data_IF_292953108472
#
_entry.id   IF_292953108472
#
_cell.length_a   1.000
_cell.length_b   1.000
_cell.length_c   1.000
_cell.angle_alpha   90.00
_cell.angle_beta   90.00
_cell.angle_gamma   90.00
#
_symmetry.space_group_name_H-M   'P 1'
#
loop_
_entity.id
_entity.type
_entity.pdbx_description
1 polymer ?
#
# COMPACT_ATOMS: atom_id res chain seq x y z
N UNK A 1 -23.82 -12.08 -13.17
CA UNK A 1 -24.38 -11.34 -12.17
C UNK A 1 -23.72 -11.86 -11.20
N UNK A 2 -22.99 -11.91 -10.11
CA UNK A 2 -22.57 -12.22 -8.96
C UNK A 2 -23.29 -12.12 -7.29
N UNK A 3 -24.09 -10.94 -7.96
CA UNK A 3 -24.80 -9.80 -6.54
C UNK A 3 -26.59 -10.97 -6.70
N UNK A 4 -26.85 -11.33 -5.05
CA UNK A 4 -27.82 -12.05 -4.83
C UNK A 4 -29.01 -11.10 -3.90
N UNK A 5 -28.47 -10.08 -3.72
CA UNK A 5 -29.34 -9.18 -2.90
C UNK A 5 -28.41 -7.50 -3.13
N UNK A 6 -29.80 -6.79 -3.98
CA UNK A 6 -29.40 -5.09 -3.52
C UNK A 6 -30.26 -4.68 -2.52
N UNK A 7 -29.94 -3.48 -1.75
CA UNK A 7 -30.42 -2.63 -0.80
C UNK A 7 -30.10 -1.06 -1.09
N UNK A 8 -31.30 -0.71 -1.37
CA UNK A 8 -30.78 1.07 -2.05
C UNK A 8 -30.46 1.71 -0.62
N UNK A 9 -29.73 2.58 -0.72
CA UNK A 9 -29.47 3.47 0.23
C UNK A 9 -29.07 4.75 -0.08
N UNK A 10 -29.54 6.07 0.78
CA UNK A 10 -28.69 7.22 -0.16
C UNK A 10 -28.41 7.67 1.06
N UNK A 11 -27.56 6.92 1.81
CA UNK A 11 -26.90 7.59 3.26
C UNK A 11 -25.34 8.02 2.64
N UNK A 12 -24.75 8.74 2.64
CA UNK A 12 -23.11 9.09 2.37
C UNK A 12 -22.13 8.15 2.96
N UNK A 13 -21.47 7.36 1.55
CA UNK A 13 -20.16 6.58 1.96
C UNK A 13 -19.47 7.19 3.20
N UNK A 14 -18.88 6.19 4.02
CA UNK A 14 -18.10 6.39 5.14
C UNK A 14 -16.95 7.02 4.81
N UNK A 15 -16.60 7.93 5.29
CA UNK A 15 -15.07 8.97 5.16
C UNK A 15 -14.66 8.77 6.24
N UNK A 16 -13.09 8.22 5.61
CA UNK A 16 -12.19 8.31 6.37
C UNK A 16 -11.27 9.65 6.20
N UNK A 17 -11.00 9.91 7.12
CA UNK A 17 -9.89 11.76 7.80
C UNK A 17 -9.24 11.67 7.38
N UNK A 18 -8.15 12.32 6.40
CA UNK A 18 -6.40 12.15 6.35
C UNK A 18 -6.08 12.13 7.37
N UNK A 19 -5.17 11.49 7.56
CA UNK A 19 -4.03 11.13 8.11
C UNK A 19 -2.80 12.29 8.18
N UNK A 20 -2.74 12.97 9.94
CA UNK A 20 -1.54 13.88 9.34
C UNK A 20 -0.24 12.95 9.32
N UNK A 21 0.82 13.29 8.86
CA UNK A 21 2.21 13.37 8.44
C UNK A 21 3.19 13.28 9.69
N UNK A 22 3.52 12.27 10.02
CA UNK A 22 4.77 12.65 10.96
C UNK A 22 6.08 12.88 10.53
N UNK A 23 6.91 13.04 11.07
CA UNK A 23 8.72 13.38 10.47
C UNK A 23 9.41 12.50 10.22
N UNK A 24 8.86 10.72 11.34
CA UNK A 24 9.07 9.99 11.04
C UNK A 24 8.43 9.27 9.35
N UNK A 25 7.17 9.72 9.37
CA UNK A 25 6.72 8.90 7.76
C UNK A 25 7.28 10.15 6.65
N UNK A 26 7.42 11.27 7.19
CA UNK A 26 8.03 12.14 6.04
C UNK A 26 9.38 11.14 5.47
N UNK A 27 9.82 10.87 6.60
CA UNK A 27 11.78 10.56 6.43
C UNK A 27 11.91 9.14 5.98
N UNK A 28 11.28 8.36 6.44
CA UNK A 28 10.70 6.88 5.41
C UNK A 28 10.01 7.37 4.11
N UNK A 29 9.15 8.35 3.65
CA UNK A 29 8.75 8.03 2.28
C UNK A 29 10.09 9.17 1.36
N UNK A 30 10.60 9.58 1.68
CA UNK A 30 12.23 10.25 1.00
C UNK A 30 12.75 9.05 0.50
N UNK A 31 12.81 8.15 1.71
CA UNK A 31 13.58 6.91 1.15
C UNK A 31 13.11 6.17 -0.32
N UNK A 32 11.70 6.14 0.04
CA UNK A 32 11.11 4.77 -0.57
C UNK A 32 10.84 5.33 -2.22
N UNK A 33 10.47 6.79 -1.78
CA UNK A 33 10.34 7.58 -3.33
C UNK A 33 11.74 7.80 -4.48
N UNK A 34 12.91 7.33 -3.73
CA UNK A 34 14.36 7.34 -4.47
C UNK A 34 14.13 5.87 -5.19
N UNK A 35 13.30 4.68 -4.86
CA UNK A 35 13.59 3.91 -5.30
C UNK A 35 12.42 3.31 -6.37
N UNK A 36 11.51 4.66 -6.33
CA UNK A 36 10.21 4.23 -7.33
C UNK A 36 11.02 4.98 -8.78
N UNK A 37 11.11 4.65 -10.05
CA UNK A 37 11.58 4.88 -11.08
C UNK A 37 10.28 5.59 -12.17
N UNK A 38 10.59 6.38 -12.76
CA UNK A 38 9.65 6.48 -13.69
C UNK A 38 9.10 5.75 -14.54
N UNK A 39 7.55 5.36 -14.88
CA UNK A 39 6.63 4.96 -15.59
C UNK A 39 7.19 3.17 -14.69
N UNK A 40 6.75 3.50 -13.37
CA UNK A 40 6.61 2.08 -12.60
C UNK A 40 4.94 2.07 -12.25
N UNK A 41 4.42 0.74 -11.91
CA UNK A 41 3.25 0.89 -11.44
C UNK A 41 3.47 1.02 -9.85
N UNK A 42 2.53 1.17 -9.38
CA UNK A 42 3.08 1.27 -7.64
C UNK A 42 1.62 0.46 -6.89
N UNK A 43 2.05 -0.31 -6.17
CA UNK A 43 0.93 -0.53 -4.63
C UNK A 43 1.07 0.76 -3.67
N UNK A 44 0.28 0.94 -3.03
CA UNK A 44 -0.05 1.63 -1.65
C UNK A 44 -1.13 1.33 -1.09
N UNK A 45 -0.53 1.24 0.51
CA UNK A 45 -1.49 0.74 1.65
C UNK A 45 -2.13 2.60 1.74
N UNK A 46 -2.77 2.67 2.63
CA UNK A 46 -3.37 4.24 3.36
C UNK A 46 -2.86 4.28 4.90
N UNK A 47 -2.73 5.81 4.79
CA UNK A 47 -1.93 6.24 6.48
C UNK A 47 -0.74 7.16 6.15
N UNK A 48 -0.36 7.42 7.51
CA UNK A 48 0.70 8.86 7.31
C UNK A 48 1.49 8.54 6.23
N UNK A 49 2.23 7.53 6.25
CA UNK A 49 3.15 6.93 5.41
C UNK A 49 2.77 7.38 4.10
N UNK A 50 1.22 6.40 3.47
CA UNK A 50 1.12 6.74 2.18
C UNK A 50 0.80 7.82 1.81
N UNK A 51 0.29 8.46 2.81
CA UNK A 51 -0.28 10.17 2.28
C UNK A 51 1.16 10.85 2.03
N UNK A 52 2.29 10.52 3.02
CA UNK A 52 3.85 10.95 2.50
C UNK A 52 4.17 10.74 1.45
N UNK A 53 4.15 9.40 1.12
CA UNK A 53 5.15 9.09 -0.42
C UNK A 53 4.21 9.53 -1.63
N UNK A 54 2.35 10.12 -1.23
CA UNK A 54 1.66 10.55 -2.13
C UNK A 54 2.20 11.67 -2.46
N UNK A 55 2.29 12.57 -1.77
CA UNK A 55 3.21 14.27 -1.80
C UNK A 55 4.21 14.34 -2.78
N UNK A 56 5.78 12.98 -2.27
CA UNK A 56 6.67 13.30 -2.85
C UNK A 56 7.00 12.51 -4.06
N UNK A 57 5.95 11.78 -4.58
CA UNK A 57 5.73 11.37 -5.51
C UNK A 57 5.30 12.03 -6.82
N UNK A 58 4.89 13.62 -6.56
CA UNK A 58 4.48 14.50 -7.50
C UNK A 58 5.36 14.77 -8.47
N UNK A 59 6.58 14.46 -8.19
CA UNK A 59 8.17 14.71 -9.00
C UNK A 59 8.31 14.04 -10.06
N UNK A 60 7.73 12.38 -9.97
CA UNK A 60 7.74 11.20 -10.70
C UNK A 60 6.94 11.38 -12.34
N UNK A 61 7.11 11.00 -12.97
CA UNK A 61 6.31 10.76 -14.78
C UNK A 61 6.11 9.73 -14.82
N UNK A 62 4.74 9.41 -15.61
CA UNK A 62 3.94 8.34 -15.86
C UNK A 62 4.00 6.65 -14.73
N UNK A 63 3.35 7.05 -14.01
CA UNK A 63 3.26 6.03 -12.77
C UNK A 63 1.82 5.57 -13.43
N UNK A 64 2.17 4.41 -13.12
CA UNK A 64 0.76 3.26 -13.05
C UNK A 64 0.25 2.65 -11.39
N UNK A 65 -0.88 2.31 -11.46
CA UNK A 65 -1.18 2.32 -10.31
C UNK A 65 -2.21 0.75 -10.45
N UNK A 66 -1.63 -0.23 -9.32
CA UNK A 66 -2.41 -1.56 -9.31
C UNK A 66 -2.07 -1.70 -7.90
N UNK A 67 -3.35 -1.48 -7.50
CA UNK A 67 -3.80 -1.80 -5.57
C UNK A 67 -4.72 -1.97 -5.33
N UNK A 68 -4.77 -2.90 -4.05
CA UNK A 68 -6.40 -3.14 -3.61
C UNK A 68 -7.12 -2.16 -2.83
N UNK A 69 -5.95 -1.17 -2.65
CA UNK A 69 -6.85 0.11 -2.05
C UNK A 69 -6.31 1.27 -2.58
N UNK A 70 -7.41 2.11 -3.12
CA UNK A 70 -6.97 3.88 -3.13
C UNK A 70 -7.82 4.68 -2.29
N UNK A 71 -6.96 5.91 -2.36
CA UNK A 71 -7.39 7.13 -1.72
C UNK A 71 -6.69 8.66 -1.93
N UNK A 72 -7.26 9.15 -1.39
CA UNK A 72 -6.97 10.55 -1.99
C UNK A 72 -6.01 11.11 -3.22
N UNK A 73 -4.94 10.50 -2.10
CA UNK A 73 -3.81 11.04 -2.95
C UNK A 73 -3.27 10.33 -4.65
N UNK A 74 -4.44 9.43 -4.70
CA UNK A 74 -4.24 9.10 -6.31
C UNK A 74 -4.70 9.70 -7.04
N UNK A 75 -5.87 10.43 -6.92
CA UNK A 75 -6.64 11.34 -8.01
C UNK A 75 -5.86 12.93 -7.64
N UNK A 76 -4.79 13.26 -6.52
CA UNK A 76 -4.25 14.20 -6.51
C UNK A 76 -2.71 14.00 -7.55
N UNK A 77 -2.65 12.74 -7.67
CA UNK A 77 -1.47 12.54 -8.72
C UNK A 77 -1.49 12.44 -10.32
N UNK A 78 -2.99 11.66 -9.88
CA UNK A 78 -3.61 11.74 -11.72
C UNK A 78 -3.69 13.23 -11.94
N UNK A 79 -4.66 14.27 -11.59
CA UNK A 79 -4.47 15.49 -11.64
C UNK A 79 -3.37 16.29 -12.01
N UNK A 80 -2.29 15.89 -11.35
CA UNK A 80 -1.05 16.51 -11.33
C UNK A 80 -0.01 15.94 -12.71
N UNK A 81 -0.99 14.79 -13.09
CA UNK A 81 -0.48 14.13 -14.37
C UNK A 81 1.21 13.39 -14.03
N UNK A 82 1.14 12.83 -12.85
CA UNK A 82 2.20 11.88 -12.42
C UNK A 82 1.50 10.33 -12.60
N UNK A 83 0.55 10.42 -12.03
CA UNK A 83 -0.22 8.89 -12.29
C UNK A 83 -1.13 8.90 -13.84
N UNK A 84 -0.64 8.13 -15.13
CA UNK A 84 -1.09 8.08 -16.30
C UNK A 84 -1.14 6.90 -16.76
N UNK A 85 -1.08 5.74 -15.86
CA UNK A 85 -0.40 4.39 -16.14
C UNK A 85 -0.96 4.46 -17.90
N UNK A 86 0.20 5.30 -18.59
CA UNK A 86 0.24 4.80 -19.83
C UNK A 86 1.63 3.44 -20.12
N UNK A 87 2.08 3.89 -19.62
CA UNK A 87 3.33 2.92 -19.22
C UNK A 87 3.19 1.15 -18.55
N UNK A 88 2.07 1.14 -17.93
CA UNK A 88 1.08 -0.36 -17.40
C UNK A 88 1.44 -1.19 -18.91
N UNK A 89 1.97 -2.21 -18.49
CA UNK A 89 1.70 -3.26 -19.42
C UNK A 89 0.62 -4.24 -19.38
N UNK A 90 -0.23 -3.84 -18.36
CA UNK A 90 -1.34 -4.78 -17.59
C UNK A 90 -2.43 -3.72 -17.92
N UNK A 91 -3.63 -3.57 -18.45
CA UNK A 91 -4.43 -2.17 -18.31
C UNK A 91 -3.67 -0.95 -18.23
N UNK A 92 -3.33 -0.64 -20.04
CA UNK A 92 -1.98 0.69 -19.98
C UNK A 92 -3.62 1.54 -19.99
N UNK A 93 -3.51 2.89 -19.43
CA UNK A 93 -4.47 4.00 -19.14
C UNK A 93 -5.41 3.95 -17.94
N UNK A 94 -5.45 2.54 -17.42
CA UNK A 94 -6.18 1.89 -16.45
C UNK A 94 -5.66 2.33 -14.88
N UNK A 95 -6.42 2.93 -13.79
CA UNK A 95 -5.45 2.61 -12.44
C UNK A 95 -6.59 1.32 -11.97
N UNK A 96 -5.52 0.16 -11.56
CA UNK A 96 -7.07 -1.05 -11.09
C UNK A 96 -6.85 -1.02 -9.27
N UNK A 97 -7.72 -1.08 -8.81
CA UNK A 97 -8.33 -1.53 -7.58
C UNK A 97 -9.12 -2.28 -7.62
N UNK A 98 -9.49 -2.93 -6.18
CA UNK A 98 -10.50 -3.63 -5.64
C UNK A 98 -11.78 -2.21 -4.80
N UNK A 99 -10.94 -1.66 -4.23
CA UNK A 99 -12.08 -0.28 -3.40
C UNK A 99 -11.35 1.07 -2.89
N UNK A 100 -12.25 2.16 -2.39
CA UNK A 100 -11.79 3.14 -2.45
C UNK A 100 -12.20 3.63 -1.08
N UNK A 101 -11.40 4.44 0.16
CA UNK A 101 -11.43 4.91 1.02
C UNK A 101 -10.85 6.46 0.97
N UNK A 102 -12.13 7.24 1.51
CA UNK A 102 -11.17 9.13 1.74
C UNK A 102 -12.53 9.81 2.26
N UNK A 103 -12.36 11.02 1.24
CA UNK A 103 -14.00 12.09 1.55
C UNK A 103 -13.94 11.76 0.68
N UNK A 104 -15.69 12.21 0.95
CA UNK A 104 -16.71 12.89 -0.03
C UNK A 104 -16.48 13.21 -1.28
N UNK A 105 -15.01 14.19 -1.37
CA UNK A 105 -14.29 14.62 -2.65
C UNK A 105 -14.12 13.87 -3.33
N UNK A 106 -13.17 12.97 -2.79
CA UNK A 106 -12.51 11.91 -3.18
C UNK A 106 -13.39 10.96 -4.01
N UNK A 107 -14.55 10.39 -3.52
CA UNK A 107 -15.91 9.79 -4.03
C UNK A 107 -16.04 9.91 -5.39
N UNK A 108 -16.75 11.48 -5.15
CA UNK A 108 -16.75 12.32 -6.36
C UNK A 108 -15.71 12.46 -7.44
N UNK A 109 -14.59 12.27 -6.95
CA UNK A 109 -13.50 12.61 -8.41
C UNK A 109 -13.42 11.00 -8.76
N UNK A 110 -13.50 10.23 -7.89
CA UNK A 110 -13.73 8.31 -8.83
C UNK A 110 -15.13 7.95 -9.28
N UNK A 111 -16.19 8.65 -9.28
CA UNK A 111 -17.36 8.54 -9.84
C UNK A 111 -16.97 8.41 -11.43
N UNK A 112 -18.04 8.22 -12.25
CA UNK A 112 -18.02 7.87 -13.52
C UNK A 112 -16.61 8.40 -13.97
N UNK A 113 -15.78 8.01 -13.63
CA UNK A 113 -13.92 8.06 -14.54
C UNK A 113 -13.13 6.86 -14.56
N UNK A 114 -13.50 7.20 -15.81
CA UNK A 114 -13.09 6.02 -16.73
C UNK A 114 -11.30 5.46 -16.48
N UNK A 115 -10.70 6.37 -15.84
CA UNK A 115 -9.52 5.99 -15.42
C UNK A 115 -9.08 4.75 -14.33
N UNK A 116 -10.39 4.44 -13.52
CA UNK A 116 -10.25 3.84 -12.58
C UNK A 116 -11.20 2.53 -13.16
N UNK A 117 -10.49 1.78 -12.50
CA UNK A 117 -11.37 0.08 -13.31
C UNK A 117 -11.01 -0.67 -11.60
N UNK A 118 -12.29 -1.00 -11.06
CA UNK A 118 -12.92 -1.51 -10.14
C UNK A 118 -13.06 -3.11 -10.57
N UNK A 119 -11.81 -4.11 -10.27
CA UNK A 119 -12.04 -5.19 -9.61
C UNK A 119 -12.32 -6.05 -8.42
N UNK A 120 -12.42 -7.60 -8.57
CA UNK A 120 -12.86 -8.61 -7.26
C UNK A 120 -11.61 -8.07 -6.46
N UNK A 121 -11.54 -8.34 -5.45
CA UNK A 121 -10.24 -8.31 -4.62
C UNK A 121 -9.65 -9.49 -4.67
N UNK A 122 -9.80 -10.85 -5.02
CA UNK A 122 -9.30 -11.83 -5.58
C UNK A 122 -8.45 -11.83 -6.66
N UNK A 123 -9.17 -10.74 -7.93
CA UNK A 123 -8.06 -11.00 -8.93
C UNK A 123 -7.30 -9.69 -8.54
N UNK A 124 -7.80 -8.66 -8.44
CA UNK A 124 -6.71 -7.37 -8.01
C UNK A 124 -5.23 -8.07 -7.20
N UNK A 125 -5.52 -9.09 -6.29
CA UNK A 125 -4.90 -9.17 -5.65
C UNK A 125 -3.84 -11.26 -6.05
N UNK A 126 -4.32 -11.32 -6.97
CA UNK A 126 -3.49 -12.19 -7.56
C UNK A 126 -2.51 -12.10 -7.86
N UNK A 127 -1.34 -13.03 -7.39
CA UNK A 127 -0.13 -12.69 -8.02
C UNK A 127 0.12 -12.57 -9.20
N UNK A 128 -0.07 -13.57 -10.20
CA UNK A 128 0.34 -13.63 -11.87
C UNK A 128 -0.38 -12.13 -12.40
N UNK A 129 -1.83 -11.40 -11.69
CA UNK A 129 -2.27 -10.53 -12.46
C UNK A 129 -0.98 -9.28 -12.20
N UNK A 130 -0.54 -9.02 -10.70
CA UNK A 130 0.36 -7.93 -9.99
C UNK A 130 1.56 -7.91 -11.18
N UNK A 131 2.21 -9.69 -11.64
CA UNK A 131 3.17 -9.32 -11.96
C UNK A 131 3.44 -9.43 -13.87
N UNK A 132 2.23 -9.08 -14.54
CA UNK A 132 2.18 -8.59 -15.63
C UNK A 132 2.23 -7.24 -15.32
N UNK A 133 2.62 -6.05 -14.51
CA UNK A 133 2.94 -5.40 -14.62
C UNK A 133 4.64 -5.08 -14.15
N UNK A 134 5.08 -4.15 -15.73
CA UNK A 134 6.95 -4.17 -15.04
C UNK A 134 7.25 -3.22 -13.60
N UNK A 135 8.47 -3.69 -13.26
CA UNK A 135 8.75 -2.71 -12.02
C UNK A 135 7.55 -2.29 -11.24
N UNK A 136 6.64 -2.98 -10.73
CA UNK A 136 6.01 -3.29 -9.65
C UNK A 136 6.99 -3.00 -8.29
N UNK A 137 5.96 -1.89 -7.82
CA UNK A 137 6.39 -1.37 -6.44
C UNK A 137 5.57 -1.62 -5.40
N UNK A 138 5.42 -2.51 -4.93
CA UNK A 138 4.54 -3.05 -3.51
C UNK A 138 5.34 -2.26 -2.69
N UNK A 139 4.46 -1.85 -2.13
CA UNK A 139 4.79 -0.64 -0.53
C UNK A 139 4.11 -0.95 0.80
N UNK A 140 4.19 -1.62 1.72
CA UNK A 140 3.21 -2.16 3.12
C UNK A 140 4.38 -1.71 3.56
N UNK A 141 3.52 -1.62 5.17
CA UNK A 141 3.76 -1.40 6.71
C UNK A 141 3.86 -2.53 7.09
N UNK A 142 4.61 -2.60 8.28
CA UNK A 142 5.02 -4.11 8.64
C UNK A 142 4.87 -3.56 10.66
N UNK A 143 4.23 -3.43 11.73
CA UNK A 143 4.35 -3.59 13.02
C UNK A 143 5.98 -3.86 13.87
N UNK A 144 5.84 -5.07 13.24
CA UNK A 144 7.51 -5.48 13.75
C UNK A 144 8.38 -6.18 12.36
N UNK A 145 9.90 -6.17 12.91
CA UNK A 145 10.21 -7.00 12.35
C UNK A 145 11.64 -7.72 13.34
N UNK A 146 11.91 -9.17 13.02
CA UNK A 146 12.95 -9.75 13.58
C UNK A 146 14.77 -9.85 12.61
N UNK A 147 15.89 -9.69 13.79
CA UNK A 147 17.07 -9.58 12.79
C UNK A 147 16.99 -10.81 12.06
N UNK A 148 16.19 -11.75 11.85
CA UNK A 148 16.46 -12.84 10.57
C UNK A 148 14.95 -12.61 9.09
N UNK A 149 14.54 -11.62 9.75
CA UNK A 149 13.37 -10.46 8.65
C UNK A 149 12.22 -11.65 8.57
N UNK A 150 12.07 -12.02 9.49
CA UNK A 150 10.59 -12.45 9.72
C UNK A 150 9.57 -10.79 9.93
N UNK A 151 8.73 -10.74 9.62
CA UNK A 151 7.64 -9.40 9.70
C UNK A 151 6.64 -10.32 10.36
N UNK A 152 5.70 -8.99 11.78
CA UNK A 152 4.64 -9.56 11.78
C UNK A 152 3.68 -8.25 11.59
N UNK A 153 2.53 -8.44 10.65
CA UNK A 153 2.14 -6.92 10.35
C UNK A 153 0.53 -7.13 10.81
N UNK A 154 0.18 -7.85 10.89
CA UNK A 154 -1.14 -8.09 11.79
C UNK A 154 -1.14 -8.36 13.19
N UNK A 155 -0.41 -8.81 14.07
CA UNK A 155 -0.55 -9.39 15.29
C UNK A 155 0.86 -8.83 16.28
N UNK A 156 0.76 -8.50 17.55
CA UNK A 156 1.48 -8.39 18.35
C UNK A 156 1.80 -9.18 19.06
N UNK A 157 2.56 -10.25 19.48
CA UNK A 157 2.42 -11.72 20.46
C UNK A 157 1.55 -12.37 19.76
N UNK A 158 0.45 -12.89 21.05
CA UNK A 158 -1.00 -13.22 20.63
C UNK A 158 -1.94 -12.33 20.84
N UNK A 159 -2.01 -10.92 20.63
CA UNK A 159 -2.76 -9.85 19.88
C UNK A 159 -3.37 -9.61 18.39
N UNK A 160 -4.34 -10.08 17.90
CA UNK A 160 -4.92 -9.70 16.69
C UNK A 160 -4.97 -8.09 16.46
N UNK A 161 -4.57 -7.71 15.62
CA UNK A 161 -4.91 -5.94 15.25
C UNK A 161 -5.63 -5.74 13.91
N UNK A 162 -5.22 -6.90 12.38
CA UNK A 162 -5.81 -6.56 11.50
C UNK A 162 -6.21 -8.25 10.89
N UNK A 163 -6.80 -8.49 10.35
CA UNK A 163 -6.65 -9.64 8.80
C UNK A 163 -5.18 -9.26 8.44
N UNK A 164 -4.90 -10.60 7.27
CA UNK A 164 -3.98 -10.50 6.70
C UNK A 164 -3.70 -9.56 5.65
N UNK A 165 -4.59 -9.02 4.93
CA UNK A 165 -4.65 -8.11 3.72
C UNK A 165 -3.76 -8.31 2.59
N UNK A 166 -3.55 -7.76 1.23
CA UNK A 166 -3.35 -7.92 0.13
C UNK A 166 -1.32 -8.34 0.26
N UNK A 167 -1.19 -8.09 1.62
CA UNK A 167 0.74 -7.74 1.41
C UNK A 167 1.54 -9.01 0.61
N UNK A 168 1.10 -9.76 1.50
CA UNK A 168 1.54 -11.51 0.97
C UNK A 168 1.67 -11.17 -0.74
N UNK A 169 0.20 -11.37 -1.07
CA UNK A 169 0.33 -11.51 -2.34
C UNK A 169 0.83 -10.11 -3.40
N UNK A 170 0.98 -9.27 -3.00
CA UNK A 170 1.67 -7.73 -3.21
C UNK A 170 2.80 -8.10 -3.53
N UNK A 171 3.72 -8.77 -2.19
CA UNK A 171 4.96 -9.48 -2.44
C UNK A 171 5.38 -10.29 -2.93
N UNK A 172 4.58 -11.16 -3.48
CA UNK A 172 4.77 -12.31 -4.47
C UNK A 172 4.55 -11.60 -5.99
N UNK A 173 4.24 -10.90 -6.50
CA UNK A 173 3.65 -10.28 -7.24
C UNK A 173 4.75 -9.75 -7.48
N UNK A 174 5.22 -8.56 -6.97
CA UNK A 174 6.56 -7.87 -7.03
C UNK A 174 7.54 -8.91 -7.08
N UNK A 175 7.74 -9.27 -6.43
CA UNK A 175 8.89 -10.60 -6.88
C UNK A 175 8.86 -11.17 -8.18
N UNK A 176 7.98 -11.42 -8.39
CA UNK A 176 7.36 -11.96 -10.15
C UNK A 176 7.70 -10.89 -10.75
N UNK A 177 7.18 -9.67 -11.05
CA UNK A 177 7.08 -8.46 -11.90
C UNK A 177 9.10 -8.22 -12.50
N UNK A 178 9.44 -8.21 -13.73
CA UNK A 178 10.09 -7.35 -14.23
C UNK A 178 11.08 -6.59 -13.49
N UNK A 179 11.69 -6.68 -12.84
CA UNK A 179 12.07 -5.40 -12.30
C UNK A 179 10.97 -4.28 -10.81
N UNK A 180 10.35 -5.68 -10.34
CA UNK A 180 9.68 -5.48 -8.84
C UNK A 180 10.59 -5.17 -7.92
N UNK A 181 9.88 -4.63 -7.16
CA UNK A 181 10.40 -4.69 -6.04
C UNK A 181 9.38 -4.78 -4.76
N UNK A 182 9.81 -5.14 -3.68
CA UNK A 182 8.95 -5.69 -2.65
C UNK A 182 9.74 -4.62 -1.07
N UNK A 183 8.91 -3.58 -0.71
CA UNK A 183 9.34 -2.57 0.49
C UNK A 183 8.51 -3.01 1.84
N UNK A 184 8.99 -3.39 2.34
CA UNK A 184 8.05 -3.08 3.57
C UNK A 184 8.73 -1.41 4.67
N UNK A 185 8.10 -1.24 5.20
CA UNK A 185 8.69 0.03 6.18
C UNK A 185 7.76 0.00 7.81
N UNK A 186 8.72 0.32 8.41
CA UNK A 186 8.23 0.70 9.74
C UNK A 186 8.77 1.63 10.32
N UNK A 187 8.20 2.22 11.42
CA UNK A 187 9.15 3.07 12.38
C UNK A 187 10.12 1.90 13.26
N UNK A 188 11.01 2.66 13.64
CA UNK A 188 11.87 1.86 14.03
C UNK A 188 12.01 1.78 15.64
N UNK A 189 11.06 2.68 15.95
CA UNK A 189 10.78 2.58 17.49
C UNK A 189 9.12 3.24 17.72
N UNK A 190 8.72 3.12 19.09
CA UNK A 190 7.91 3.38 19.47
C UNK A 190 7.61 3.75 21.03
N UNK A 191 6.77 4.81 21.85
CA UNK A 191 7.03 5.04 22.76
C UNK A 191 5.83 4.37 23.42
N UNK A 192 5.76 3.63 24.72
CA UNK A 192 4.58 2.57 25.19
C UNK A 192 4.34 3.34 26.08
N UNK A 193 2.95 2.67 26.58
CA UNK A 193 2.28 3.46 27.63
C UNK A 193 2.40 4.01 28.74
N UNK A 194 3.69 3.48 29.04
CA UNK A 194 4.77 3.75 30.45
C UNK A 194 5.17 5.13 30.14
N UNK A 195 5.84 5.09 29.11
CA UNK A 195 7.05 6.82 28.52
C UNK A 195 7.83 5.88 28.22
N UNK A 196 8.17 4.40 28.10
CA UNK A 196 9.53 4.09 27.43
C UNK A 196 9.83 3.90 26.25
N UNK A 197 10.92 4.37 25.90
CA UNK A 197 11.20 3.90 24.28
C UNK A 197 11.79 2.70 23.73
N UNK A 198 10.82 2.10 22.75
CA UNK A 198 11.38 0.46 22.64
C UNK A 198 11.07 0.26 20.83
N UNK A 199 12.17 -0.70 20.64
CA UNK A 199 12.29 -1.04 19.40
C UNK A 199 11.29 -1.78 19.07
N UNK A 200 10.91 -1.74 17.52
CA UNK A 200 10.38 -2.41 16.57
C UNK A 200 10.76 -3.66 15.54
N UNK A 201 12.41 -3.32 15.75
CA UNK A 201 13.21 -3.99 15.39
C UNK A 201 13.63 -5.32 16.07
N UNK A 202 13.42 -6.00 16.55
CA UNK A 202 13.94 -7.64 17.57
C UNK A 202 14.72 -8.12 17.24
N UNK A 203 15.07 -8.99 18.10
CA UNK A 203 16.22 -9.96 17.86
C UNK A 203 15.47 -11.25 17.40
N UNK A 204 13.91 -11.65 17.91
CA UNK A 204 13.05 -12.06 17.62
C UNK A 204 11.58 -11.75 18.06
N UNK A 205 10.49 -12.47 17.27
CA UNK A 205 9.04 -11.74 17.09
C UNK A 205 8.84 -12.39 18.66
N UNK A 206 7.99 -11.41 18.74
CA UNK A 206 7.54 -11.91 20.42
C UNK A 206 6.56 -13.16 20.35
N UNK A 207 6.64 -13.96 21.29
CA UNK A 207 6.09 -15.22 21.38
C UNK A 207 4.31 -15.19 21.08
N UNK A 208 3.85 -15.86 20.30
CA UNK A 208 2.33 -16.04 19.13
C UNK A 208 2.20 -15.22 18.25
N UNK A 209 3.46 -14.14 18.00
CA UNK A 209 3.26 -13.37 16.50
C UNK A 209 2.57 -14.37 15.61
N UNK A 210 2.21 -13.67 14.70
CA UNK A 210 1.95 -14.30 13.37
C UNK A 210 2.81 -13.60 12.37
N UNK A 211 3.52 -14.35 11.85
CA UNK A 211 4.53 -14.22 10.46
C UNK A 211 3.58 -14.09 9.18
N UNK A 212 3.46 -12.91 9.23
CA UNK A 212 2.67 -12.06 7.77
C UNK A 212 3.78 -12.20 6.87
N UNK A 213 4.63 -11.78 6.78
CA UNK A 213 5.57 -12.12 5.70
C UNK A 213 7.18 -13.08 6.31
N UNK A 214 7.62 -14.07 6.17
CA UNK A 214 8.74 -14.76 5.95
C UNK A 214 9.80 -13.91 5.31
N UNK A 215 10.83 -14.61 5.92
CA UNK A 215 12.23 -13.47 5.46
C UNK A 215 12.73 -13.68 4.20
N UNK A 216 12.15 -14.19 3.55
CA UNK A 216 12.47 -14.45 1.89
C UNK A 216 11.17 -13.79 0.59
N UNK A 217 10.24 -13.16 1.46
CA UNK A 217 9.04 -12.40 0.96
C UNK A 217 9.30 -11.12 0.80
N UNK A 218 10.33 -10.31 1.94
CA UNK A 218 10.48 -8.69 1.35
C UNK A 218 11.94 -8.46 1.18
N UNK A 219 12.09 -7.63 0.28
CA UNK A 219 13.78 -7.02 -0.23
C UNK A 219 14.01 -6.13 0.06
N UNK A 220 13.24 -5.33 0.54
CA UNK A 220 13.67 -4.21 1.07
C UNK A 220 13.27 -3.75 2.41
N UNK A 221 13.84 -3.25 3.77
CA UNK A 221 13.33 -2.94 4.70
C UNK A 221 13.75 -1.71 5.09
N UNK A 222 12.71 -0.36 5.34
CA UNK A 222 12.39 1.08 5.13
C UNK A 222 12.24 1.26 6.53
N UNK A 223 13.25 2.08 7.14
CA UNK A 223 12.81 2.73 8.51
C UNK A 223 13.54 4.75 8.48
N UNK A 224 12.98 5.09 9.28
CA UNK A 224 13.52 6.89 10.04
C UNK A 224 15.09 6.57 10.06
#
# INVERSE_FOLDING_TARGET
>A
SEIDYIIENDNPLFELPEIPITDVEQKMAEYIVEMVPDGATIQLGFGGLANAIGHLLKGKKDLGMHSEVITPSVTELIKAGTITCKKKNFYPGKVITAFAVGTNQFYKDIDHNEIFEFKEVHWVNQPENIAKNDNLISINNTLMIDLTGQAASESIGVKQYSGTGGQVNFNQGAKMSRGGKRILSLASTYTDKDGNLKSKILPTLPEGSIVTTSRNEQEYIVTE
#
